data_IF_519127421091
#
_entry.id   IF_519127421091
#
_cell.length_a   1.000
_cell.length_b   1.000
_cell.length_c   1.000
_cell.angle_alpha   90.00
_cell.angle_beta   90.00
_cell.angle_gamma   90.00
#
_symmetry.space_group_name_H-M   'P 1'
#
loop_
_entity.id
_entity.type
_entity.pdbx_description
1 polymer ?
#
# COMPACT_ATOMS: atom_id res chain seq x y z
N UNK A 1 -12.93 22.99 14.28
CA UNK A 1 -12.76 22.30 15.51
C UNK A 1 -13.58 20.59 15.80
N UNK A 2 -14.90 21.00 15.49
CA UNK A 2 -15.38 19.83 15.74
C UNK A 2 -15.65 18.92 14.18
N UNK A 3 -15.21 19.79 13.21
CA UNK A 3 -15.60 18.62 12.34
C UNK A 3 -13.87 17.96 11.82
N UNK A 4 -12.90 18.83 12.17
CA UNK A 4 -11.89 18.37 12.28
C UNK A 4 -11.52 16.96 13.40
N UNK A 5 -11.98 17.13 14.42
CA UNK A 5 -11.97 15.85 15.08
C UNK A 5 -12.84 14.92 14.68
N UNK A 6 -13.70 15.16 13.85
CA UNK A 6 -14.76 14.14 13.27
C UNK A 6 -14.15 13.23 12.36
N UNK A 7 -13.22 13.75 11.62
CA UNK A 7 -12.11 13.32 10.31
C UNK A 7 -11.43 12.34 11.06
N UNK A 8 -10.07 12.60 11.98
CA UNK A 8 -9.54 11.97 12.52
C UNK A 8 -10.03 10.84 13.36
N UNK A 9 -11.36 10.73 13.97
CA UNK A 9 -11.98 9.94 14.57
C UNK A 9 -12.55 8.88 13.03
N UNK A 10 -12.81 9.50 12.12
CA UNK A 10 -13.58 8.38 10.89
C UNK A 10 -11.96 7.60 10.47
N UNK A 11 -10.92 8.50 10.10
CA UNK A 11 -9.68 7.68 10.17
C UNK A 11 -9.23 6.55 10.34
N UNK A 12 -8.97 6.94 11.61
CA UNK A 12 -8.75 6.32 12.87
C UNK A 12 -9.59 4.54 13.07
N UNK A 13 -11.07 4.82 12.94
CA UNK A 13 -11.85 3.88 12.99
C UNK A 13 -11.73 2.93 11.86
N UNK A 14 -11.90 4.13 10.32
CA UNK A 14 -11.61 2.98 9.52
C UNK A 14 -10.43 1.87 9.42
N UNK A 15 -9.09 2.67 10.09
CA UNK A 15 -7.94 2.04 10.15
C UNK A 15 -7.89 0.55 11.00
N UNK A 16 -8.36 0.21 12.07
CA UNK A 16 -9.01 -0.52 13.08
C UNK A 16 -9.86 -1.57 12.53
N UNK A 17 -10.93 -0.88 11.65
CA UNK A 17 -11.96 -1.96 11.76
C UNK A 17 -11.22 -2.57 10.34
N UNK A 18 -10.50 -2.22 9.51
CA UNK A 18 -10.16 -2.68 8.36
C UNK A 18 -9.23 -3.77 8.15
N UNK A 19 -8.30 -3.54 9.45
CA UNK A 19 -7.23 -4.13 9.79
C UNK A 19 -8.08 -5.49 11.06
N UNK A 20 -8.96 -5.43 11.16
CA UNK A 20 -10.07 -5.96 12.03
C UNK A 20 -10.60 -7.30 10.60
N UNK A 21 -11.36 -6.67 9.98
CA UNK A 21 -11.51 -7.46 8.64
C UNK A 21 -10.62 -8.30 8.03
N UNK A 22 -8.85 -7.88 7.83
CA UNK A 22 -8.35 -8.55 7.52
C UNK A 22 -7.43 -9.50 8.34
N UNK A 23 -7.91 -9.64 9.54
CA UNK A 23 -7.71 -10.53 10.53
C UNK A 23 -8.52 -11.59 10.55
N UNK A 24 -10.08 -11.48 10.28
CA UNK A 24 -11.00 -12.51 9.82
C UNK A 24 -11.17 -12.91 8.74
N UNK A 25 -10.49 -12.17 7.65
CA UNK A 25 -10.29 -13.05 5.98
C UNK A 25 -9.16 -14.04 6.71
N UNK A 26 -7.92 -14.18 7.31
CA UNK A 26 -6.68 -14.47 6.98
C UNK A 26 -7.28 -16.26 8.35
N UNK A 27 -7.74 -15.79 9.25
CA UNK A 27 -8.38 -16.46 9.90
C UNK A 27 -9.55 -17.48 8.95
N UNK A 28 -10.27 -16.85 8.58
CA UNK A 28 -11.50 -17.30 8.10
C UNK A 28 -10.48 -18.29 6.65
N UNK A 29 -9.56 -18.25 6.37
CA UNK A 29 -8.59 -19.20 5.27
C UNK A 29 -7.99 -20.08 6.00
N UNK A 30 -7.19 -20.16 7.07
CA UNK A 30 -6.88 -21.15 8.08
C UNK A 30 -8.12 -22.18 8.43
N UNK A 31 -9.15 -21.61 8.64
CA UNK A 31 -10.11 -22.55 9.07
C UNK A 31 -11.25 -23.27 7.84
N UNK A 32 -10.72 -22.78 6.71
CA UNK A 32 -11.22 -23.51 4.86
C UNK A 32 -11.50 -24.86 5.19
N UNK A 33 -12.13 -25.54 5.32
CA UNK A 33 -12.21 -27.21 5.01
C UNK A 33 -13.01 -27.00 3.42
N UNK A 34 -13.14 -26.43 2.87
CA UNK A 34 -14.01 -26.36 2.02
C UNK A 34 -13.55 -25.16 0.90
N UNK A 35 -13.61 -25.27 -0.48
CA UNK A 35 -13.20 -24.53 -1.50
C UNK A 35 -14.02 -23.08 -1.29
N UNK A 36 -15.12 -23.18 -1.82
CA UNK A 36 -16.37 -22.13 -1.50
C UNK A 36 -16.14 -20.93 -0.61
N UNK A 37 -15.40 -21.63 1.02
CA UNK A 37 -15.24 -20.39 1.97
C UNK A 37 -13.94 -19.88 2.01
N UNK A 38 -13.01 -19.61 1.19
CA UNK A 38 -12.10 -18.99 0.35
C UNK A 38 -12.49 -17.93 -0.39
N UNK A 39 -13.75 -17.75 -1.19
CA UNK A 39 -14.51 -16.95 -1.65
C UNK A 39 -14.77 -15.67 -0.82
N UNK A 40 -15.66 -16.68 -0.23
CA UNK A 40 -16.07 -15.75 1.18
C UNK A 40 -15.37 -14.92 1.84
N UNK A 41 -14.00 -15.53 2.62
CA UNK A 41 -13.41 -15.26 3.16
C UNK A 41 -12.47 -13.93 2.56
N UNK A 42 -12.34 -14.27 1.03
CA UNK A 42 -11.60 -13.36 0.51
C UNK A 42 -12.16 -11.84 0.37
N UNK A 43 -13.49 -11.59 0.08
CA UNK A 43 -14.69 -10.39 0.18
C UNK A 43 -13.96 -9.63 1.17
N UNK A 44 -14.05 -9.94 3.14
CA UNK A 44 -13.51 -9.12 3.89
C UNK A 44 -12.44 -8.75 3.76
N UNK A 45 -11.33 -9.60 3.47
CA UNK A 45 -9.99 -9.52 2.97
C UNK A 45 -9.29 -8.71 2.49
N UNK A 46 -9.99 -8.21 1.36
CA UNK A 46 -10.12 -8.09 0.40
C UNK A 46 -10.18 -6.23 0.20
N UNK A 47 -11.54 -6.12 1.28
CA UNK A 47 -12.08 -4.50 1.48
C UNK A 47 -10.89 -4.30 2.61
N UNK A 48 -10.80 -5.06 3.54
CA UNK A 48 -9.73 -4.68 4.82
C UNK A 48 -8.34 -4.07 4.03
N UNK A 49 -7.82 -4.59 3.19
CA UNK A 49 -6.65 -4.19 2.48
C UNK A 49 -6.94 -2.97 1.89
N UNK A 50 -7.77 -2.88 1.36
CA UNK A 50 -7.97 -1.79 0.11
C UNK A 50 -8.34 -0.22 1.12
N UNK A 51 -9.30 -1.00 1.91
CA UNK A 51 -9.54 0.27 2.80
C UNK A 51 -8.20 0.88 4.04
N UNK A 52 -7.88 0.30 4.27
CA UNK A 52 -6.28 0.87 5.50
C UNK A 52 -5.73 1.39 4.42
N UNK A 53 -5.35 0.99 3.16
CA UNK A 53 -4.43 1.73 2.23
C UNK A 53 -4.61 2.92 2.04
N UNK A 54 -5.95 3.18 1.09
CA UNK A 54 -6.35 3.96 0.74
C UNK A 54 -6.72 5.35 1.99
N UNK A 55 -7.06 5.17 3.16
CA UNK A 55 -7.26 5.69 4.60
C UNK A 55 -5.75 6.07 4.88
N UNK A 56 -4.48 5.34 4.72
CA UNK A 56 -3.43 5.51 5.48
C UNK A 56 -2.54 6.57 4.48
N UNK A 57 -3.19 6.37 2.90
CA UNK A 57 -2.20 7.10 2.18
C UNK A 57 -3.03 8.96 1.94
N UNK A 58 -4.12 8.67 2.28
CA UNK A 58 -5.00 10.19 2.06
C UNK A 58 -4.37 10.29 3.67
N UNK A 59 -4.17 10.06 4.84
CA UNK A 59 -4.15 10.57 5.85
C UNK A 59 -2.49 11.19 5.54
N UNK A 60 -1.44 10.20 5.46
CA UNK A 60 -0.02 10.72 5.29
C UNK A 60 0.58 12.10 4.06
N UNK A 61 -0.28 11.61 2.92
CA UNK A 61 -0.47 12.70 1.84
C UNK A 61 -1.16 14.26 2.75
N UNK A 62 -2.03 14.35 3.75
CA UNK A 62 -2.59 15.51 3.92
C UNK A 62 -1.85 15.88 5.20
N UNK A 63 -1.05 15.52 5.88
CA UNK A 63 -0.33 15.68 7.01
C UNK A 63 0.88 15.16 7.55
N UNK A 64 1.36 15.11 6.74
CA UNK A 64 3.24 14.63 6.44
C UNK A 64 3.64 15.06 5.25
N UNK A 65 4.99 15.56 4.88
CA UNK A 65 5.77 15.59 4.10
C UNK A 65 5.66 14.12 2.97
N UNK A 66 5.86 14.70 1.76
CA UNK A 66 6.35 13.41 0.83
C UNK A 66 7.51 12.19 1.36
N UNK A 67 8.32 12.85 1.78
CA UNK A 67 9.31 11.59 2.45
C UNK A 67 8.83 10.54 3.08
N UNK A 68 7.57 10.98 3.97
CA UNK A 68 7.37 9.71 5.31
C UNK A 68 5.96 8.73 4.42
N UNK A 69 5.69 9.07 3.27
CA UNK A 69 4.69 8.41 2.51
C UNK A 69 5.67 7.23 1.94
N UNK A 70 7.27 7.93 0.86
CA UNK A 70 8.23 7.15 0.68
C UNK A 70 8.81 6.21 2.05
N UNK A 71 8.63 6.52 2.69
CA UNK A 71 8.67 5.48 4.10
C UNK A 71 8.06 4.76 4.50
N UNK A 72 7.21 4.90 4.21
CA UNK A 72 5.54 3.75 4.53
C UNK A 72 5.82 2.59 3.62
N UNK A 73 5.98 3.08 1.98
CA UNK A 73 6.13 2.36 1.06
C UNK A 73 6.58 1.49 1.35
N UNK A 74 8.14 1.73 2.14
CA UNK A 74 9.32 1.19 2.27
C UNK A 74 8.80 -0.43 3.38
N UNK A 75 8.09 -0.07 3.76
CA UNK A 75 7.44 -0.88 5.02
C UNK A 75 6.74 -1.67 4.07
N UNK A 76 5.95 -1.25 3.19
CA UNK A 76 4.99 -2.55 1.96
C UNK A 76 6.28 -3.30 1.86
N UNK A 77 7.19 -2.59 1.09
CA UNK A 77 8.51 -4.06 0.96
C UNK A 77 8.97 -4.74 1.78
N UNK A 78 8.76 -4.19 2.39
CA UNK A 78 9.40 -5.24 3.68
C UNK A 78 8.49 -6.35 3.99
N UNK A 79 7.43 -5.99 3.92
CA UNK A 79 5.78 -6.83 4.13
C UNK A 79 6.13 -7.56 2.61
N UNK A 80 6.44 -7.64 1.61
CA UNK A 80 6.44 -8.35 0.43
C UNK A 80 7.05 -9.61 0.75
N UNK A 81 8.34 -9.04 1.27
CA UNK A 81 9.42 -9.78 1.40
C UNK A 81 9.04 -11.11 2.72
N UNK A 82 8.50 -10.81 3.84
CA UNK A 82 8.84 -11.09 5.36
C UNK A 82 7.33 -12.33 4.77
N UNK A 83 6.49 -12.02 3.83
CA UNK A 83 4.80 -12.76 3.96
C UNK A 83 4.99 -14.14 3.36
N UNK A 84 5.83 -13.87 2.25
CA UNK A 84 6.23 -15.45 1.24
C UNK A 84 6.78 -16.16 2.05
N UNK A 85 8.07 -15.61 2.66
CA UNK A 85 9.13 -16.20 3.25
C UNK A 85 7.98 -17.02 4.75
N UNK A 86 7.45 -16.16 5.18
CA UNK A 86 6.74 -16.72 6.35
C UNK A 86 5.94 -18.53 6.00
N UNK A 87 5.27 -18.09 4.79
CA UNK A 87 4.30 -19.42 4.04
C UNK A 87 5.17 -19.89 4.12
N UNK A 88 6.60 -19.58 3.74
CA UNK A 88 7.39 -21.25 3.27
C UNK A 88 7.86 -21.68 4.41
N UNK A 89 8.18 -20.83 5.44
CA UNK A 89 8.25 -21.42 6.15
C UNK A 89 7.30 -22.55 7.13
N UNK A 90 6.07 -22.36 7.41
CA UNK A 90 4.78 -23.06 7.39
C UNK A 90 4.43 -24.32 6.51
N UNK A 91 4.87 -24.06 5.29
CA UNK A 91 5.01 -24.99 4.39
C UNK A 91 5.83 -26.22 4.69
N UNK A 92 7.25 -25.49 5.04
CA UNK A 92 8.46 -26.40 5.48
C UNK A 92 8.12 -27.39 6.68
N UNK A 93 7.43 -26.95 7.69
CA UNK A 93 6.93 -27.59 8.73
C UNK A 93 5.50 -27.96 9.54
N UNK A 94 4.77 -27.45 8.72
CA UNK A 94 3.12 -27.19 9.09
C UNK A 94 2.69 -27.66 7.89
N UNK A 95 1.43 -27.00 7.96
CA UNK A 95 0.08 -27.45 6.88
C UNK A 95 -0.32 -25.89 6.41
N UNK A 96 -0.41 -25.74 4.68
CA UNK A 96 -1.12 -24.35 4.87
C UNK A 96 -1.92 -23.63 5.31
N UNK A 97 -2.63 -24.29 6.45
CA UNK A 97 -3.36 -23.07 7.01
C UNK A 97 -2.63 -22.79 8.02
N UNK A 98 -1.61 -23.53 8.68
CA UNK A 98 -0.91 -22.52 9.92
C UNK A 98 -0.18 -21.52 9.16
N UNK A 99 0.03 -21.71 7.93
CA UNK A 99 0.68 -20.19 7.10
C UNK A 99 -0.22 -19.25 6.84
N UNK A 100 -1.64 -18.98 6.72
CA UNK A 100 -2.77 -18.28 7.19
C UNK A 100 -2.66 -18.09 8.98
N UNK A 101 -2.85 -18.69 9.85
CA UNK A 101 -2.41 -18.50 10.73
C UNK A 101 -1.58 -17.71 11.46
N UNK A 102 -0.64 -18.27 11.30
CA UNK A 102 0.88 -17.69 11.68
C UNK A 102 0.78 -16.03 11.31
N UNK A 103 0.08 -15.82 10.21
CA UNK A 103 0.50 -14.60 9.48
C UNK A 103 -1.09 -13.88 10.21
N UNK A 104 -1.81 -14.56 10.36
CA UNK A 104 -3.19 -13.40 11.14
C UNK A 104 -2.32 -13.01 12.56
N UNK A 105 -1.80 -13.77 13.49
CA UNK A 105 -0.97 -13.59 14.42
C UNK A 105 -0.14 -12.51 14.54
N UNK A 106 0.87 -12.47 13.24
CA UNK A 106 1.25 -10.93 13.04
C UNK A 106 0.57 -9.92 12.86
N UNK A 107 -0.74 -10.03 12.17
CA UNK A 107 -1.33 -9.16 11.76
C UNK A 107 -2.27 -8.57 13.18
N UNK A 108 -2.67 -9.33 13.99
CA UNK A 108 -3.20 -9.14 15.67
C UNK A 108 -2.29 -8.25 15.96
N UNK A 109 -0.87 -8.88 15.82
CA UNK A 109 -0.08 -8.33 17.07
C UNK A 109 0.39 -6.37 16.34
N UNK A 110 0.13 -6.24 14.86
CA UNK A 110 -0.04 -4.99 14.05
C UNK A 110 -1.19 -4.40 14.49
N UNK A 111 -2.55 -5.21 14.70
CA UNK A 111 -3.61 -4.05 15.19
C UNK A 111 -3.72 -4.07 16.29
N UNK A 112 -3.12 -4.49 17.32
CA UNK A 112 -2.71 -3.99 18.78
C UNK A 112 -1.74 -2.69 18.43
N UNK A 113 -0.76 -2.78 17.88
CA UNK A 113 0.26 -2.13 17.88
C UNK A 113 -0.57 -0.45 17.35
N UNK A 114 -1.34 -0.54 16.45
CA UNK A 114 -2.19 -0.10 15.72
C UNK A 114 -3.27 1.29 17.12
N UNK A 115 -3.56 0.15 17.53
CA UNK A 115 -4.71 0.69 18.55
C UNK A 115 -4.01 0.96 19.85
N UNK A 116 -2.85 0.78 20.13
CA UNK A 116 -2.00 1.65 21.14
C UNK A 116 -1.44 2.65 20.62
N UNK A 117 -1.08 3.05 19.30
CA UNK A 117 -0.62 4.39 18.94
C UNK A 117 -1.85 5.12 18.93
N UNK A 118 -3.07 4.62 18.68
CA UNK A 118 -4.36 5.89 17.66
C UNK A 118 -4.61 7.46 19.04
N UNK A 119 -3.93 6.85 20.43
CA UNK A 119 -3.67 8.53 21.71
C UNK A 119 -2.89 9.56 20.79
N UNK A 120 -1.76 8.93 20.15
CA UNK A 120 -0.72 9.50 19.59
C UNK A 120 -1.23 10.80 18.19
N UNK A 121 -2.37 9.98 17.56
CA UNK A 121 -2.21 10.89 16.52
C UNK A 121 -3.36 12.07 16.70
N UNK A 122 -3.24 12.47 17.79
CA UNK A 122 -3.72 13.68 18.53
C UNK A 122 -3.04 15.07 18.35
N UNK A 123 -1.83 15.02 18.15
CA UNK A 123 -0.83 15.97 17.60
C UNK A 123 -0.67 16.99 16.22
N UNK A 124 -1.39 16.11 15.48
CA UNK A 124 -1.55 16.57 13.76
C UNK A 124 -2.35 17.47 13.64
N UNK A 125 -3.50 17.98 14.35
CA UNK A 125 -4.66 18.73 14.73
C UNK A 125 -4.26 20.37 14.82
N UNK A 126 -3.07 20.88 15.13
CA UNK A 126 -2.63 22.48 15.15
C UNK A 126 -2.19 23.07 13.94
N UNK A 127 -1.94 22.43 13.19
CA UNK A 127 -1.52 23.31 12.04
C UNK A 127 -2.35 23.22 10.53
N UNK A 128 -3.38 22.27 10.21
CA UNK A 128 -4.10 22.44 9.05
C UNK A 128 -5.13 22.94 8.83
N UNK A 129 -5.10 24.15 9.55
CA UNK A 129 -6.24 25.47 9.08
C UNK A 129 -6.25 25.46 7.64
N UNK A 130 -7.70 25.53 6.59
CA UNK A 130 -7.61 25.46 4.92
C UNK A 130 -7.35 24.09 4.35
N UNK A 131 -7.95 23.48 3.99
CA UNK A 131 -9.39 23.52 2.77
C UNK A 131 -10.51 22.65 3.32
N UNK A 132 -11.49 23.53 3.37
CA UNK A 132 -12.81 22.47 3.16
C UNK A 132 -13.41 23.00 1.44
N UNK A 133 -12.80 23.14 0.74
CA UNK A 133 -13.29 23.06 -0.52
C UNK A 133 -13.61 21.25 -0.71
N UNK A 134 -15.25 21.63 -1.06
CA UNK A 134 -16.07 19.99 -1.25
C UNK A 134 -15.12 19.13 -2.17
N UNK A 135 -15.87 18.40 -1.25
CA UNK A 135 -15.34 17.18 -1.76
C UNK A 135 -15.88 16.69 -2.62
N UNK A 136 -15.35 16.52 -4.07
CA UNK A 136 -15.45 16.55 -5.31
C UNK A 136 -15.66 15.20 -5.32
N UNK A 137 -17.27 15.23 -5.75
CA UNK A 137 -17.90 13.64 -5.65
C UNK A 137 -17.15 12.86 -6.56
N UNK A 138 -17.38 11.70 -6.73
CA UNK A 138 -16.90 10.73 -7.62
C UNK A 138 -16.85 10.96 -8.96
N UNK A 139 -18.14 11.69 -9.23
CA UNK A 139 -18.16 12.34 -10.71
C UNK A 139 -17.80 13.54 -10.81
N UNK A 140 -17.14 14.16 -10.28
CA UNK A 140 -16.58 15.31 -10.37
C UNK A 140 -14.65 15.08 -10.49
N UNK A 141 -14.30 14.11 -9.93
CA UNK A 141 -13.06 13.62 -9.92
C UNK A 141 -12.87 13.05 -10.95
N UNK A 142 -13.89 12.43 -11.56
CA UNK A 142 -13.40 12.08 -12.53
C UNK A 142 -13.38 12.78 -14.16
N UNK A 143 -14.12 13.89 -13.94
CA UNK A 143 -14.22 14.48 -15.04
C UNK A 143 -12.88 15.39 -15.20
N UNK A 144 -11.72 15.43 -14.24
CA UNK A 144 -10.73 16.51 -14.01
C UNK A 144 -9.77 15.48 -15.14
N UNK A 145 -9.17 16.51 -16.02
CA UNK A 145 -8.10 16.29 -16.94
C UNK A 145 -7.36 15.27 -16.44
N UNK A 146 -6.93 14.47 -17.04
CA UNK A 146 -5.53 13.18 -16.44
C UNK A 146 -5.98 11.78 -15.54
N UNK A 147 -7.01 12.44 -14.38
CA UNK A 147 -7.51 11.30 -13.48
C UNK A 147 -7.81 10.19 -13.70
N UNK A 148 -8.84 9.69 -15.28
CA UNK A 148 -8.67 8.48 -15.79
C UNK A 148 -7.84 7.91 -16.36
N UNK A 149 -7.14 8.44 -16.90
CA UNK A 149 -5.16 8.34 -17.08
C UNK A 149 -4.22 7.76 -16.03
N UNK A 150 -4.39 8.44 -14.99
CA UNK A 150 -3.70 8.41 -13.82
C UNK A 150 -4.00 6.79 -13.55
N UNK A 151 -5.70 6.93 -12.82
CA UNK A 151 -5.90 5.92 -12.41
C UNK A 151 -5.18 4.26 -13.27
N UNK A 152 -5.88 4.76 -14.73
CA UNK A 152 -5.51 3.41 -15.24
C UNK A 152 -4.17 3.00 -15.57
N UNK A 153 -3.64 4.17 -14.57
CA UNK A 153 -1.94 3.47 -14.94
C UNK A 153 -1.94 2.87 -13.77
N UNK A 154 -2.03 3.82 -12.49
CA UNK A 154 -2.15 2.95 -11.32
C UNK A 154 -2.69 1.49 -11.23
N UNK A 155 -3.89 1.34 -12.00
CA UNK A 155 -4.17 0.03 -12.06
C UNK A 155 -3.33 -0.76 -12.90
N UNK A 156 -2.81 -0.46 -13.75
CA UNK A 156 -2.19 -1.32 -14.83
C UNK A 156 -0.71 -1.87 -14.45
N UNK A 157 -0.71 -0.89 -13.25
CA UNK A 157 1.08 -1.22 -12.40
C UNK A 157 0.74 -1.79 -11.63
N UNK A 158 -0.25 -1.88 -10.74
CA UNK A 158 -0.79 -2.87 -9.64
C UNK A 158 -1.05 -3.68 -10.23
N UNK A 159 -1.80 -4.22 -10.98
CA UNK A 159 -2.17 -5.62 -12.00
C UNK A 159 -1.16 -6.12 -12.70
N UNK A 160 -0.27 -5.60 -12.98
CA UNK A 160 1.04 -6.44 -13.76
C UNK A 160 2.00 -7.07 -12.45
N UNK A 161 1.96 -5.72 -11.72
CA UNK A 161 3.03 -6.65 -10.00
C UNK A 161 2.39 -7.46 -9.33
N UNK A 162 0.93 -7.44 -9.61
CA UNK A 162 0.03 -8.74 -8.72
C UNK A 162 0.32 -9.90 -9.57
N UNK A 163 0.09 -9.57 -10.87
CA UNK A 163 -0.03 -11.07 -12.14
C UNK A 163 1.54 -11.76 -11.90
N UNK A 164 2.84 -10.44 -11.90
CA UNK A 164 4.14 -11.31 -11.97
C UNK A 164 4.47 -11.44 -10.44
N UNK A 165 3.80 -11.51 -9.31
CA UNK A 165 4.15 -12.19 -8.31
C UNK A 165 3.44 -13.33 -8.15
N UNK A 166 2.13 -13.79 -8.38
CA UNK A 166 1.45 -15.05 -8.64
C UNK A 166 1.75 -15.57 -9.28
N UNK A 167 2.40 -15.78 -10.94
CA UNK A 167 2.77 -16.71 -11.33
C UNK A 167 4.52 -17.06 -11.42
N UNK A 168 4.64 -16.00 -10.46
CA UNK A 168 6.19 -16.69 -10.28
C UNK A 168 6.21 -17.96 -9.65
N UNK A 169 5.76 -18.03 -8.41
CA UNK A 169 5.78 -19.26 -7.89
C UNK A 169 5.25 -20.43 -8.97
N UNK A 170 4.07 -19.61 -9.59
CA UNK A 170 3.38 -20.99 -9.90
C UNK A 170 4.10 -21.42 -11.46
N UNK A 171 4.88 -20.84 -11.75
CA UNK A 171 5.73 -21.35 -12.97
C UNK A 171 6.77 -21.83 -12.67
N UNK A 172 7.17 -21.98 -11.39
CA UNK A 172 8.66 -22.74 -10.83
C UNK A 172 8.25 -23.98 -10.26
N UNK A 173 6.87 -24.25 -9.76
CA UNK A 173 6.28 -25.17 -9.39
C UNK A 173 6.30 -25.94 -10.59
N UNK A 174 5.30 -25.97 -11.85
CA UNK A 174 5.38 -26.12 -12.78
C UNK A 174 6.41 -26.67 -14.04
N UNK A 175 7.64 -25.81 -13.81
CA UNK A 175 8.05 -26.37 -14.62
C UNK A 175 9.84 -26.76 -14.19
N UNK A 176 9.98 -27.03 -12.59
CA UNK A 176 10.87 -27.48 -12.24
C UNK A 176 10.85 -28.35 -11.25
N UNK A 177 10.92 -29.84 -11.60
CA UNK A 177 10.54 -31.41 -11.06
C UNK A 177 12.23 -31.07 -10.06
N UNK A 178 11.59 -31.06 -8.63
CA UNK A 178 12.30 -31.57 -7.43
C UNK A 178 12.85 -30.62 -6.52
N UNK A 179 12.12 -29.28 -6.83
CA UNK A 179 12.27 -28.55 -5.76
C UNK A 179 10.88 -28.82 -4.59
N UNK A 180 11.79 -28.29 -3.36
CA UNK A 180 10.61 -28.18 -2.43
C UNK A 180 9.45 -27.19 -2.35
N UNK A 181 8.47 -27.20 -2.16
CA UNK A 181 7.58 -26.37 -1.72
C UNK A 181 7.87 -24.84 -0.84
N UNK A 182 8.49 -25.13 0.38
CA UNK A 182 9.22 -23.88 0.68
C UNK A 182 9.89 -23.35 -0.17
N UNK A 183 10.78 -23.83 -0.93
CA UNK A 183 11.50 -22.91 -1.93
C UNK A 183 10.60 -22.40 -3.07
N UNK A 184 9.92 -23.07 -3.26
CA UNK A 184 8.71 -22.64 -4.52
C UNK A 184 8.29 -21.08 -3.79
N UNK A 185 7.66 -21.21 -2.80
CA UNK A 185 6.33 -20.55 -2.32
C UNK A 185 7.85 -19.29 -1.71
N UNK A 186 8.92 -19.31 -1.42
CA UNK A 186 9.73 -18.29 -0.89
C UNK A 186 10.31 -17.59 -2.55
N UNK A 187 10.14 -17.99 -3.99
CA UNK A 187 10.43 -17.27 -4.81
C UNK A 187 9.66 -16.08 -5.35
N UNK A 188 8.46 -15.92 -4.59
CA UNK A 188 7.91 -14.51 -4.63
C UNK A 188 8.74 -13.34 -3.54
N UNK A 189 9.36 -14.07 -2.52
CA UNK A 189 10.41 -12.98 -1.88
C UNK A 189 11.32 -13.09 -2.63
N UNK A 190 12.11 -14.14 -3.45
CA UNK A 190 13.19 -13.55 -3.91
C UNK A 190 13.10 -12.70 -5.48
N UNK A 191 12.06 -12.54 -6.05
CA UNK A 191 11.53 -11.76 -6.77
C UNK A 191 11.77 -10.30 -6.25
N UNK A 192 10.70 -10.24 -5.59
CA UNK A 192 11.03 -8.59 -4.73
C UNK A 192 11.77 -7.90 -4.05
N UNK A 193 12.85 -8.95 -3.13
CA UNK A 193 13.62 -8.61 -2.58
C UNK A 193 15.15 -8.63 -3.67
N UNK A 194 15.17 -9.49 -4.49
CA UNK A 194 16.16 -9.11 -5.83
C UNK A 194 15.87 -7.73 -6.77
N UNK A 195 14.49 -7.73 -7.05
CA UNK A 195 14.10 -6.23 -7.62
C UNK A 195 14.29 -5.13 -6.44
N UNK A 196 14.05 -5.31 -5.25
CA UNK A 196 14.06 -4.07 -4.95
C UNK A 196 15.39 -4.07 -4.41
N UNK A 197 16.74 -4.85 -3.83
CA UNK A 197 18.27 -5.02 -4.07
C UNK A 197 18.55 -3.74 -5.18
N UNK A 198 18.22 -4.78 -6.25
CA UNK A 198 19.19 -4.57 -7.50
C UNK A 198 18.44 -3.15 -8.17
N UNK A 199 17.26 -2.69 -8.20
CA UNK A 199 16.37 -1.76 -8.49
C UNK A 199 16.29 -0.79 -7.19
N UNK A 200 15.49 -1.38 -6.24
CA UNK A 200 15.22 -0.15 -5.37
C UNK A 200 16.86 0.44 -4.80
N UNK A 201 17.90 -0.11 -4.62
CA UNK A 201 19.37 0.64 -4.46
C UNK A 201 20.02 0.90 -5.71
N UNK A 202 19.75 0.53 -6.61
CA UNK A 202 21.02 1.10 -7.71
C UNK A 202 19.87 2.51 -8.81
N UNK A 203 18.73 2.23 -8.91
CA UNK A 203 17.38 3.00 -9.53
C UNK A 203 17.23 4.27 -8.92
N UNK A 204 16.57 4.05 -7.68
CA UNK A 204 15.96 4.92 -6.74
C UNK A 204 16.97 6.40 -6.54
N UNK A 205 18.12 5.96 -6.64
CA UNK A 205 19.10 7.73 -6.62
C UNK A 205 19.55 8.00 -7.99
N UNK A 206 19.37 7.46 -9.05
CA UNK A 206 19.26 7.66 -10.06
C UNK A 206 17.87 8.37 -10.68
N UNK A 207 16.94 7.82 -10.01
CA UNK A 207 15.15 8.03 -10.45
C UNK A 207 14.87 9.59 -9.29
N UNK A 208 15.29 9.65 -8.26
CA UNK A 208 14.88 10.88 -7.60
C UNK A 208 16.07 11.69 -7.60
N UNK A 209 16.82 11.65 -8.84
CA UNK A 209 17.91 12.67 -9.33
C UNK A 209 16.90 13.17 -10.38
N UNK A 210 16.56 12.16 -11.26
CA UNK A 210 15.84 12.96 -12.77
C UNK A 210 14.93 13.79 -12.46
N UNK A 211 13.53 13.22 -11.11
CA UNK A 211 12.89 13.90 -10.79
C UNK A 211 12.79 14.79 -10.14
N UNK A 212 14.02 15.15 -9.20
CA UNK A 212 14.50 16.64 -8.66
C UNK A 212 15.13 17.36 -10.25
N UNK A 213 15.68 17.26 -11.16
CA UNK A 213 15.70 17.77 -12.02
C UNK A 213 14.66 18.24 -13.36
N UNK A 214 13.69 17.30 -13.05
CA UNK A 214 12.74 17.89 -14.16
C UNK A 214 11.66 18.82 -13.21
N UNK A 215 12.02 18.73 -11.49
CA UNK A 215 10.93 19.34 -10.91
C UNK A 215 11.45 21.35 -10.60
N UNK A 216 13.14 21.22 -10.61
CA UNK A 216 13.48 22.39 -10.73
C UNK A 216 13.08 22.90 -11.73
N UNK A 217 13.15 22.21 -13.15
CA UNK A 217 12.85 22.67 -14.52
C UNK A 217 11.59 23.42 -14.82
N UNK A 218 10.53 21.96 -14.02
CA UNK A 218 8.93 22.51 -14.30
C UNK A 218 8.84 23.86 -13.30
N UNK A 219 9.59 23.94 -11.91
CA UNK A 219 9.85 25.23 -11.30
C UNK A 219 10.26 26.12 -11.71
N UNK A 220 11.22 26.00 -12.86
CA UNK A 220 12.47 27.75 -13.12
C UNK A 220 11.48 27.82 -14.52
N UNK A 221 10.77 27.36 -15.30
CA UNK A 221 9.40 27.62 -16.36
C UNK A 221 8.33 28.31 -15.80
N UNK A 222 7.17 27.89 -14.52
CA UNK A 222 6.27 28.12 -13.79
C UNK A 222 6.81 29.40 -13.65
N UNK A 223 8.00 29.78 -12.91
CA UNK A 223 8.48 31.35 -12.42
C UNK A 223 8.95 32.14 -13.11
N UNK A 224 9.57 31.80 -14.84
CA UNK A 224 9.37 32.19 -15.56
C UNK A 224 8.36 33.02 -16.33
N UNK A 225 7.16 31.95 -16.67
CA UNK A 225 5.85 32.63 -16.93
C UNK A 225 5.33 33.39 -16.14
N UNK A 226 5.39 33.12 -14.45
CA UNK A 226 4.62 34.02 -13.78
C UNK A 226 5.24 35.58 -14.30
N UNK A 227 7.05 35.88 -13.75
CA UNK A 227 7.67 36.24 -14.50
C UNK A 227 7.01 37.51 -15.52
N UNK A 228 6.94 36.41 -16.00
CA UNK A 228 6.81 37.36 -17.78
C UNK A 228 5.32 37.75 -17.67
N UNK A 229 4.45 36.93 -16.77
CA UNK A 229 2.75 37.83 -16.90
C UNK A 229 3.15 38.85 -15.83
N UNK A 230 3.60 39.04 -15.14
CA UNK A 230 4.06 40.36 -14.21
C UNK A 230 4.31 41.43 -15.00
N UNK A 231 5.22 41.06 -15.80
CA UNK A 231 5.74 42.43 -16.72
C UNK A 231 5.01 42.76 -17.88
N UNK A 232 3.83 41.48 -18.22
CA UNK A 232 2.87 42.26 -18.89
C UNK A 232 2.34 43.33 -18.82
N UNK A 233 1.94 43.43 -17.31
CA UNK A 233 0.98 44.41 -16.97
C UNK A 233 1.23 46.03 -16.16
N UNK A 234 2.43 46.24 -17.11
CA UNK A 234 2.70 47.35 -16.85
C UNK A 234 2.90 48.06 -18.16
#
# INVERSE_FOLDING_TARGET
MAEQEIFLIHTKWIVVVSICLTVVGLLGFSFAGQYWMLFLFAVPYGLGAGSVDAALNHYVANNYPSSVMNFLHCFYGLGAIISPNLMALALKYAHWNEGYRWTAYVQIGILAVCILSLPLWKNAGNEASQETEGTAGIREAVRVPGVILTLTAFFSYCAGETTSFLWTSSYFAGTKQGMSDGLIASFGSLVFGGLQQTFGIWIMPLYLAVFAFLNLILLEIAYRRIDKADRGCE
#
